data_IF_416229452398
#
_entry.id   IF_416229452398
#
_cell.length_a   1.000
_cell.length_b   1.000
_cell.length_c   1.000
_cell.angle_alpha   90.00
_cell.angle_beta   90.00
_cell.angle_gamma   90.00
#
_symmetry.space_group_name_H-M   'P 1'
#
loop_
_entity.id
_entity.type
_entity.pdbx_description
1 polymer ?
#
# COMPACT_ATOMS: atom_id res chain seq x y z
N UNK A 1 -11.73 11.43 -2.89
CA UNK A 1 -10.62 10.50 -3.12
C UNK A 1 -9.75 10.53 -4.68
N UNK A 2 -10.42 10.87 -5.61
CA UNK A 2 -10.01 11.34 -6.56
C UNK A 2 -9.43 12.71 -6.94
N UNK A 3 -9.61 13.48 -6.11
CA UNK A 3 -9.28 14.75 -6.35
C UNK A 3 -7.97 15.36 -6.32
N UNK A 4 -7.26 14.53 -4.91
CA UNK A 4 -5.83 14.50 -5.41
C UNK A 4 -5.29 13.86 -6.69
N UNK A 5 -5.47 12.47 -6.87
CA UNK A 5 -4.80 12.08 -8.09
C UNK A 5 -4.86 13.26 -9.70
N UNK A 6 -6.38 14.12 -9.62
CA UNK A 6 -6.73 14.74 -10.26
C UNK A 6 -5.69 15.62 -10.19
N UNK A 7 -5.57 16.53 -9.22
CA UNK A 7 -4.52 17.62 -8.72
C UNK A 7 -3.53 17.07 -9.30
N UNK A 8 -2.92 16.22 -8.75
CA UNK A 8 -0.99 15.95 -9.26
C UNK A 8 -1.14 15.33 -10.50
N UNK A 9 -2.29 14.67 -11.31
CA UNK A 9 -1.99 14.96 -12.90
C UNK A 9 -1.62 16.29 -13.43
N UNK A 10 -2.91 17.01 -13.02
CA UNK A 10 -2.28 18.72 -13.54
C UNK A 10 -1.13 19.32 -13.28
N UNK A 11 -1.13 18.93 -12.04
CA UNK A 11 0.68 20.00 -11.39
C UNK A 11 1.27 18.99 -12.25
N UNK A 12 2.10 17.42 -12.74
CA UNK A 12 2.99 17.00 -12.92
C UNK A 12 2.85 17.36 -14.48
N UNK A 13 1.79 17.91 -15.14
CA UNK A 13 1.52 18.26 -17.02
C UNK A 13 1.61 17.00 -17.32
N UNK A 14 1.01 15.65 -16.74
CA UNK A 14 0.51 14.50 -17.38
C UNK A 14 -0.51 14.84 -18.21
N UNK A 15 -0.79 13.72 -19.60
CA UNK A 15 -2.06 13.44 -20.60
C UNK A 15 -2.87 13.18 -19.40
N UNK A 16 -4.13 13.08 -19.87
CA UNK A 16 -4.71 12.18 -19.10
C UNK A 16 -5.24 10.49 -19.29
N UNK A 17 -4.02 10.09 -20.67
CA UNK A 17 -4.14 8.61 -20.94
C UNK A 17 -2.43 8.63 -21.11
N UNK A 18 -2.22 7.84 -19.83
CA UNK A 18 -0.49 7.69 -19.77
C UNK A 18 -0.39 6.20 -20.19
N UNK A 19 0.57 6.99 -21.04
CA UNK A 19 1.35 5.33 -21.95
C UNK A 19 2.57 5.19 -21.31
N UNK A 20 3.12 5.80 -20.23
CA UNK A 20 4.31 5.92 -19.85
C UNK A 20 4.42 5.72 -18.44
N UNK A 21 5.61 6.02 -17.85
CA UNK A 21 5.57 5.98 -16.24
C UNK A 21 4.64 7.12 -15.61
N UNK A 22 3.68 6.55 -14.32
CA UNK A 22 2.75 7.63 -13.77
C UNK A 22 3.53 8.14 -13.04
N UNK A 23 4.03 7.73 -12.08
CA UNK A 23 5.13 8.22 -11.01
C UNK A 23 6.88 8.43 -11.09
N UNK A 24 7.00 9.86 -11.60
CA UNK A 24 8.81 9.46 -11.87
C UNK A 24 9.10 10.61 -10.70
N UNK A 25 10.18 10.44 -10.91
CA UNK A 25 11.53 11.43 -10.06
C UNK A 25 11.81 12.55 -10.57
N UNK A 26 11.54 13.59 -9.25
CA UNK A 26 11.48 14.79 -9.36
C UNK A 26 12.84 15.60 -8.72
N UNK A 27 13.60 16.92 -9.44
CA UNK A 27 14.78 17.18 -8.91
C UNK A 27 14.16 18.15 -8.30
N UNK A 28 15.43 19.09 -7.50
CA UNK A 28 14.86 19.90 -6.49
C UNK A 28 14.44 21.06 -6.75
N UNK A 29 14.09 21.67 -8.12
CA UNK A 29 13.53 22.33 -8.86
C UNK A 29 12.05 21.87 -9.33
N UNK A 30 11.61 21.09 -9.20
CA UNK A 30 10.42 20.95 -9.41
C UNK A 30 10.03 19.99 -10.53
N UNK A 31 11.49 19.51 -11.63
CA UNK A 31 11.36 19.40 -12.77
C UNK A 31 10.54 17.59 -12.61
N UNK A 32 10.18 17.57 -13.22
CA UNK A 32 9.98 15.69 -13.77
C UNK A 32 11.35 14.89 -14.43
N UNK A 33 12.04 14.02 -13.93
CA UNK A 33 12.94 13.71 -14.45
C UNK A 33 13.10 12.30 -15.47
N UNK A 34 11.36 12.13 -15.98
CA UNK A 34 11.85 11.22 -16.83
C UNK A 34 11.66 9.65 -16.81
N UNK A 35 11.92 9.26 -15.17
CA UNK A 35 12.52 8.44 -14.53
C UNK A 35 11.36 7.67 -13.38
N UNK A 36 11.35 6.43 -13.82
CA UNK A 36 10.15 5.71 -12.53
C UNK A 36 11.10 6.27 -11.19
N UNK A 37 9.85 6.25 -10.32
CA UNK A 37 10.27 6.03 -8.73
C UNK A 37 11.03 4.82 -8.46
N UNK A 38 12.02 4.48 -7.84
CA UNK A 38 12.66 3.25 -7.42
C UNK A 38 11.75 2.81 -5.85
N UNK A 39 11.66 1.77 -6.33
CA UNK A 39 11.03 1.00 -4.91
C UNK A 39 11.45 1.01 -3.80
N UNK A 40 13.14 1.80 -3.31
CA UNK A 40 13.72 2.69 -2.76
C UNK A 40 13.02 3.68 -1.87
N UNK A 41 12.75 5.06 -3.02
CA UNK A 41 12.12 5.97 -2.83
C UNK A 41 10.64 5.93 -2.39
N UNK A 42 9.84 4.99 -3.09
CA UNK A 42 8.27 4.79 -2.05
C UNK A 42 8.40 4.28 -0.71
N UNK A 43 9.69 3.01 -0.69
CA UNK A 43 9.58 2.82 0.83
C UNK A 43 9.98 3.46 1.94
N UNK A 44 10.93 4.78 1.59
CA UNK A 44 10.53 5.79 2.18
C UNK A 44 9.97 6.49 2.07
N UNK A 45 8.95 7.16 1.36
CA UNK A 45 7.88 7.44 1.50
C UNK A 45 6.73 6.98 2.32
N UNK A 46 6.67 5.87 2.20
CA UNK A 46 5.70 4.93 2.72
C UNK A 46 6.20 5.08 4.22
N UNK A 47 7.33 4.68 4.60
CA UNK A 47 8.16 4.77 5.96
C UNK A 47 7.63 6.85 6.65
N UNK A 48 7.94 7.78 5.83
CA UNK A 48 7.84 8.94 6.24
C UNK A 48 6.47 9.20 6.32
N UNK A 49 5.49 8.87 6.18
CA UNK A 49 4.10 8.92 5.94
C UNK A 49 3.40 8.64 7.30
N UNK A 50 3.94 6.78 7.08
CA UNK A 50 3.49 6.27 8.52
C UNK A 50 3.95 6.71 9.67
N UNK A 51 5.16 7.41 9.72
CA UNK A 51 5.75 7.91 11.04
C UNK A 51 4.93 9.42 10.87
N UNK A 52 4.65 9.83 10.16
CA UNK A 52 3.68 11.28 10.35
C UNK A 52 2.28 11.00 10.95
N UNK A 53 1.80 9.64 10.40
CA UNK A 53 0.82 9.46 10.71
C UNK A 53 0.40 8.55 12.04
N UNK A 54 1.83 8.83 12.98
CA UNK A 54 1.81 7.68 14.46
C UNK A 54 1.83 5.98 14.39
N UNK A 55 2.16 5.79 13.19
CA UNK A 55 2.23 4.27 12.86
C UNK A 55 3.21 3.21 13.24
N UNK A 56 4.28 4.16 12.96
CA UNK A 56 6.03 3.31 13.04
C UNK A 56 6.74 4.29 13.25
N UNK A 57 7.80 3.73 13.54
CA UNK A 57 9.03 4.85 13.46
C UNK A 57 10.12 5.34 11.77
N UNK A 58 9.79 6.59 11.85
CA UNK A 58 10.21 6.83 10.47
C UNK A 58 11.58 6.51 9.24
N UNK A 59 12.30 5.37 10.50
CA UNK A 59 13.21 4.37 9.19
C UNK A 59 13.60 3.34 10.54
N UNK A 60 14.51 2.41 10.51
CA UNK A 60 14.85 0.95 10.78
C UNK A 60 13.96 -0.18 10.21
N UNK A 61 14.18 -1.33 11.13
CA UNK A 61 13.28 -2.64 10.55
C UNK A 61 12.02 -2.71 11.13
N UNK A 62 11.24 -1.45 11.87
CA UNK A 62 9.80 -1.66 12.20
C UNK A 62 9.25 -0.67 11.83
N UNK A 63 9.75 0.47 10.90
CA UNK A 63 9.16 1.19 10.03
C UNK A 63 8.15 0.56 9.12
N UNK A 64 7.01 0.73 8.61
CA UNK A 64 6.03 0.98 7.67
C UNK A 64 7.06 0.85 6.20
N UNK A 65 6.27 -0.45 5.90
CA UNK A 65 6.44 -0.76 4.77
C UNK A 65 5.57 -0.84 3.49
N UNK A 66 6.01 -0.77 1.78
CA UNK A 66 4.30 -0.97 1.17
C UNK A 66 4.22 -2.07 1.36
N UNK A 67 4.64 -3.03 1.50
CA UNK A 67 3.74 -4.35 1.81
C UNK A 67 3.39 -4.89 2.91
N UNK A 68 3.53 -4.01 4.20
CA UNK A 68 2.36 -4.02 5.10
C UNK A 68 1.22 -3.41 5.03
N UNK A 69 1.17 -1.92 3.98
CA UNK A 69 -0.24 -1.41 3.88
C UNK A 69 -0.99 -2.37 2.57
N UNK A 70 -0.11 -3.14 1.23
CA UNK A 70 -0.87 -4.14 0.60
C UNK A 70 -1.41 -5.46 1.64
N UNK A 71 -0.53 -5.86 2.93
CA UNK A 71 -1.29 -7.06 3.58
C UNK A 71 -2.44 -6.37 4.45
N UNK A 72 -2.59 -5.45 5.25
CA UNK A 72 -3.56 -4.44 5.91
C UNK A 72 -4.63 -4.47 4.74
N UNK A 73 -4.34 -4.02 3.94
CA UNK A 73 -5.20 -3.42 2.81
C UNK A 73 -5.98 -4.94 2.49
N UNK A 74 -5.66 -6.18 1.88
CA UNK A 74 -6.14 -7.38 1.99
C UNK A 74 -6.77 -7.92 3.25
N UNK A 75 -6.12 -7.64 4.30
CA UNK A 75 -6.88 -8.48 5.51
C UNK A 75 -8.20 -8.02 5.77
N UNK A 76 -7.81 -6.20 5.80
CA UNK A 76 -9.86 -5.39 6.01
C UNK A 76 -10.19 -6.08 4.96
N UNK A 77 -9.98 -6.22 3.79
CA UNK A 77 -11.49 -7.01 2.48
C UNK A 77 -12.18 -8.23 3.00
N UNK A 78 -10.74 -9.09 3.92
CA UNK A 78 -10.96 -10.22 4.94
C UNK A 78 -12.35 -9.87 5.82
N UNK A 79 -11.97 -9.32 6.79
CA UNK A 79 -12.50 -9.12 7.78
C UNK A 79 -13.28 -7.16 7.55
N UNK A 80 -14.93 -7.86 7.52
CA UNK A 80 -15.17 -6.62 7.67
C UNK A 80 -15.85 -6.03 8.96
N UNK A 81 -15.66 -4.94 9.52
CA UNK A 81 -15.75 -3.80 10.54
C UNK A 81 -17.36 -4.42 11.12
N UNK A 82 -17.92 -4.29 10.15
CA UNK A 82 -20.05 -4.37 9.95
C UNK A 82 -19.99 -5.91 10.61
N UNK A 83 -20.65 -6.21 11.41
CA UNK A 83 -21.24 -7.66 12.52
C UNK A 83 -22.09 -8.43 11.64
N UNK A 84 -22.71 -7.85 10.48
CA UNK A 84 -23.37 -8.90 9.13
C UNK A 84 -22.57 -8.90 7.64
N UNK A 85 -21.70 -8.54 7.83
CA UNK A 85 -20.95 -8.07 6.80
C UNK A 85 -19.99 -9.63 6.75
N UNK A 86 -19.70 -10.60 5.86
CA UNK A 86 -18.67 -11.77 5.92
C UNK A 86 -18.04 -11.10 4.87
N UNK A 87 -16.78 -10.50 5.03
CA UNK A 87 -15.62 -10.27 4.17
C UNK A 87 -15.54 -10.50 3.02
N UNK A 88 -15.12 -10.42 2.25
CA UNK A 88 -14.31 -10.83 0.61
C UNK A 88 -14.23 -12.03 1.11
N UNK A 89 -14.70 -13.15 0.47
CA UNK A 89 -14.33 -14.83 -0.22
C UNK A 89 -12.50 -14.55 -0.15
N UNK A 90 -11.92 -15.27 0.03
CA UNK A 90 -10.90 -15.90 0.24
C UNK A 90 -10.02 -15.87 -1.20
N UNK A 91 -10.69 -16.22 -1.88
CA UNK A 91 -10.42 -16.42 -3.42
C UNK A 91 -10.35 -15.41 -4.69
N UNK A 92 -11.42 -13.97 -4.01
CA UNK A 92 -11.50 -13.23 -4.29
C UNK A 92 -9.85 -12.29 -3.57
N UNK A 93 -10.12 -11.86 -2.44
CA UNK A 93 -8.09 -12.02 -2.16
C UNK A 93 -7.06 -12.15 -2.92
N UNK A 94 -6.99 -13.56 -2.65
CA UNK A 94 -6.11 -14.25 -3.92
C UNK A 94 -6.32 -13.26 -5.47
N UNK A 95 -6.70 -13.41 -5.99
CA UNK A 95 -7.33 -12.43 -7.42
C UNK A 95 -6.59 -11.16 -6.67
N UNK A 96 -7.51 -10.69 -6.24
CA UNK A 96 -6.77 -8.94 -5.86
C UNK A 96 -5.15 -9.17 -5.52
N UNK A 97 -4.54 -10.24 -4.66
CA UNK A 97 -3.55 -9.81 -4.49
C UNK A 97 -2.41 -10.96 -5.78
N UNK A 98 -2.85 -10.85 -6.40
CA UNK A 98 -2.53 -12.24 -7.63
C UNK A 98 -1.57 -13.14 -7.01
N UNK A 99 -2.20 -13.65 -6.38
CA UNK A 99 -1.10 -15.10 -5.54
C UNK A 99 -1.43 -16.26 -6.27
N UNK A 100 -0.72 -16.87 -6.51
CA UNK A 100 -0.72 -18.08 -7.49
C UNK A 100 -1.73 -19.54 -6.67
N UNK A 101 -1.03 -19.23 -5.20
CA UNK A 101 -2.15 -20.31 -4.58
C UNK A 101 -2.46 -19.87 -3.81
N UNK A 102 -3.92 -20.37 -3.42
CA UNK A 102 -4.20 -19.89 -2.02
C UNK A 102 -3.96 -19.98 -0.40
N UNK A 103 -2.77 -20.86 -0.48
CA UNK A 103 -2.02 -21.09 0.66
C UNK A 103 -1.48 -20.05 1.38
N UNK A 104 -0.76 -19.10 0.03
CA UNK A 104 0.08 -18.25 0.10
C UNK A 104 -0.84 -17.16 0.53
N UNK A 105 -2.06 -16.61 0.16
CA UNK A 105 -2.63 -15.74 0.62
C UNK A 105 -3.35 -16.20 2.26
N UNK A 106 -3.33 -16.69 2.66
CA UNK A 106 -3.70 -17.53 3.85
C UNK A 106 -2.50 -17.21 4.77
N UNK A 107 -1.81 -17.76 4.58
CA UNK A 107 -0.27 -16.89 5.14
C UNK A 107 0.18 -15.42 5.29
N UNK A 108 -0.45 -15.17 3.98
CA UNK A 108 -0.27 -13.06 3.93
C UNK A 108 -0.92 -12.63 4.78
N UNK A 109 -2.28 -12.92 4.78
CA UNK A 109 -3.21 -12.37 5.50
C UNK A 109 -3.08 -12.59 7.24
N UNK A 110 -2.26 -13.55 7.10
CA UNK A 110 -2.43 -14.31 8.89
C UNK A 110 -4.01 -15.04 8.87
N UNK A 111 -4.52 -15.66 8.06
CA UNK A 111 -5.92 -16.19 8.54
C UNK A 111 -6.12 -16.89 9.82
N UNK A 112 -4.91 -17.34 10.24
CA UNK A 112 -5.00 -18.28 11.37
C UNK A 112 -4.68 -17.51 12.45
N UNK A 113 -3.91 -16.42 12.43
CA UNK A 113 -3.87 -15.48 13.90
C UNK A 113 -4.42 -14.35 14.09
N UNK A 114 -4.71 -14.26 15.10
CA UNK A 114 -5.64 -13.39 16.23
C UNK A 114 -4.97 -11.86 15.43
N UNK A 115 -6.42 -10.91 15.37
CA UNK A 115 -6.23 -9.96 14.19
C UNK A 115 -5.58 -8.78 15.10
N UNK A 116 -5.06 -8.80 16.32
CA UNK A 116 -4.54 -7.69 16.85
C UNK A 116 -2.93 -8.15 16.95
N UNK A 117 -2.07 -8.78 16.36
CA UNK A 117 -0.90 -9.56 16.39
C UNK A 117 -0.34 -10.15 15.31
N UNK A 118 0.69 -9.59 14.40
CA UNK A 118 1.05 -10.54 13.36
C UNK A 118 2.49 -9.88 13.40
N UNK A 119 3.81 -10.78 13.58
CA UNK A 119 5.23 -10.37 13.89
C UNK A 119 5.56 -9.42 12.19
N UNK A 120 4.97 -9.26 11.79
CA UNK A 120 5.16 -8.24 10.18
C UNK A 120 4.18 -7.74 9.67
N UNK A 121 3.43 -7.21 10.68
CA UNK A 121 2.35 -5.83 10.28
C UNK A 121 2.39 -4.80 11.84
N UNK A 122 3.17 -3.75 11.46
CA UNK A 122 3.56 -2.65 11.81
C UNK A 122 2.51 -1.60 12.12
N UNK A 123 1.42 -1.97 11.55
CA UNK A 123 0.33 -0.94 11.78
C UNK A 123 -0.88 -1.60 12.69
N UNK A 124 -0.83 -1.12 13.50
CA UNK A 124 -2.36 -1.09 14.38
C UNK A 124 -3.32 -0.07 14.28
N UNK A 125 -4.47 -1.20 14.06
CA UNK A 125 -5.64 -0.65 13.82
C UNK A 125 -7.23 -0.23 14.84
#
# INVERSE_FOLDING_TARGET
MLDGFRTWLAAAEKPEQIKETLFEGMTRHGRLTGSALTGAIIGRIVAEYGHAAGLAPASGANAVAPHDLRRTCAKRYHVSPMPYDNGAPLPKIQQFLGHANIETTMRYIGYDEDDTEIATDYVRY
#
